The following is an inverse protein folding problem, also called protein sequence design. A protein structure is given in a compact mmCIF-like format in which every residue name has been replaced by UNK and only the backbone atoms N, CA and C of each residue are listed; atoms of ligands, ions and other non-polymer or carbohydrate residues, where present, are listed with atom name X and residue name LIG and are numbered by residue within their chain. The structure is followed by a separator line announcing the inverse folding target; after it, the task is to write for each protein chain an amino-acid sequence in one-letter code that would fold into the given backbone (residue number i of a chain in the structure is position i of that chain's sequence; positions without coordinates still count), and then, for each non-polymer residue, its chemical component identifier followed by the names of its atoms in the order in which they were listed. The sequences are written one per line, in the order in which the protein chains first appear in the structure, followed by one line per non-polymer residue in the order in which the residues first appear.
data_IF_004044769639
#
_entry.id   IF_004044769639
#
_cell.length_a   1.000
_cell.length_b   1.000
_cell.length_c   1.000
_cell.angle_alpha   90.00
_cell.angle_beta   90.00
_cell.angle_gamma   90.00
#
_symmetry.space_group_name_H-M   'P 1'
#
loop_
_entity.id
_entity.type
_entity.pdbx_description
1 polymer ?
#
# COMPACT_ATOMS: atom_id res chain seq x y z
N UNK A 1 18.74 29.82 -17.60
CA UNK A 1 17.91 31.05 -17.28
C UNK A 1 16.48 30.86 -16.14
N UNK A 2 16.80 31.80 -15.48
CA UNK A 2 15.41 31.59 -14.08
C UNK A 2 14.69 32.44 -14.64
N UNK A 3 13.15 31.95 -14.49
CA UNK A 3 12.27 32.72 -15.06
C UNK A 3 11.50 33.78 -13.79
N UNK A 4 12.14 33.56 -12.66
CA UNK A 4 12.03 34.63 -11.96
C UNK A 4 13.45 35.05 -11.09
N UNK A 5 13.38 36.00 -9.96
CA UNK A 5 14.78 36.22 -9.49
C UNK A 5 14.46 35.33 -7.58
N UNK A 6 15.22 34.57 -8.02
CA UNK A 6 15.33 33.20 -6.51
C UNK A 6 15.87 34.07 -5.45
N UNK A 7 16.57 34.66 -5.49
CA UNK A 7 17.93 35.27 -4.58
C UNK A 7 16.75 36.32 -4.15
N UNK A 8 16.13 36.74 -4.58
CA UNK A 8 15.09 38.56 -4.14
C UNK A 8 14.13 37.77 -3.28
N UNK A 9 13.53 36.71 -4.18
CA UNK A 9 12.34 35.83 -3.05
C UNK A 9 13.08 35.54 -1.81
N UNK A 10 14.12 34.54 -1.40
CA UNK A 10 14.37 33.95 -0.64
C UNK A 10 15.01 34.77 0.38
N UNK A 11 15.58 36.29 -0.02
CA UNK A 11 15.81 37.32 0.97
C UNK A 11 14.42 37.96 1.45
N UNK A 12 13.48 37.73 1.06
CA UNK A 12 11.97 38.20 1.01
C UNK A 12 11.11 37.64 2.36
N UNK A 13 11.59 36.28 1.88
CA UNK A 13 11.03 35.43 2.70
C UNK A 13 11.74 35.41 4.26
N UNK A 14 12.81 35.71 4.38
CA UNK A 14 13.35 35.91 5.76
C UNK A 14 12.60 36.93 6.74
N UNK A 15 12.33 38.06 6.15
CA UNK A 15 11.23 39.27 6.59
C UNK A 15 10.15 39.05 7.07
N UNK A 16 9.82 39.06 8.77
CA UNK A 16 8.66 37.91 9.34
C UNK A 16 7.59 38.94 9.18
N UNK A 17 8.09 40.50 8.65
CA UNK A 17 6.38 41.24 8.78
C UNK A 17 6.06 41.19 7.29
N UNK A 18 6.81 40.79 6.66
CA UNK A 18 5.79 40.16 5.24
C UNK A 18 5.44 39.36 4.93
N UNK A 19 5.11 38.36 5.97
CA UNK A 19 4.78 36.97 5.38
C UNK A 19 3.59 37.04 5.73
N UNK A 20 3.02 38.11 6.18
CA UNK A 20 1.31 38.10 6.55
C UNK A 20 0.65 39.71 5.68
N UNK A 21 1.72 40.19 4.76
CA UNK A 21 0.88 40.59 4.29
C UNK A 21 0.20 40.02 2.97
N UNK A 22 -0.94 40.79 2.17
CA UNK A 22 -1.67 40.40 1.11
C UNK A 22 -0.40 40.84 0.06
N UNK A 23 -0.71 39.64 -1.42
CA UNK A 23 0.26 39.68 -2.20
C UNK A 23 0.25 41.33 -2.88
N UNK A 24 -0.74 41.33 -3.03
CA UNK A 24 -0.93 42.56 -3.75
C UNK A 24 -0.51 44.06 -3.08
N UNK A 25 0.19 44.18 -1.91
CA UNK A 25 0.50 44.68 -1.33
C UNK A 25 2.03 44.93 -1.35
N UNK A 26 2.47 44.09 -2.16
CA UNK A 26 4.47 44.12 -2.69
C UNK A 26 4.28 43.89 -3.73
N UNK A 27 4.82 45.14 -4.71
CA UNK A 27 4.71 45.29 -5.47
C UNK A 27 6.02 44.46 -6.47
N UNK A 28 7.03 43.75 -5.67
CA UNK A 28 8.13 42.89 -6.02
C UNK A 28 7.62 41.80 -6.46
N UNK A 29 7.15 41.04 -5.44
CA UNK A 29 6.05 39.83 -5.58
C UNK A 29 5.17 39.46 -6.74
N UNK A 30 4.38 40.69 -6.88
CA UNK A 30 3.31 40.84 -8.28
C UNK A 30 3.97 40.77 -9.52
N UNK A 31 5.57 41.33 -9.19
CA UNK A 31 6.16 41.58 -10.56
C UNK A 31 6.62 40.35 -11.20
N UNK A 32 6.93 39.60 -9.76
CA UNK A 32 7.60 38.23 -9.78
C UNK A 32 6.68 36.89 -10.51
N UNK A 33 5.26 37.12 -9.81
CA UNK A 33 4.16 36.47 -10.59
C UNK A 33 3.82 36.54 -11.61
N UNK A 34 3.75 37.89 -12.01
CA UNK A 34 3.54 37.78 -13.70
C UNK A 34 4.42 37.62 -14.79
N UNK A 35 5.55 37.14 -14.04
CA UNK A 35 6.53 36.61 -15.17
C UNK A 35 6.40 34.92 -14.63
N UNK A 36 5.85 34.41 -13.53
CA UNK A 36 5.38 33.38 -13.79
C UNK A 36 4.65 32.93 -14.86
N UNK A 37 3.21 33.65 -14.60
CA UNK A 37 2.10 33.62 -15.22
C UNK A 37 2.59 33.82 -16.71
N UNK A 38 2.73 34.48 -17.17
CA UNK A 38 3.30 34.90 -19.09
C UNK A 38 4.26 33.58 -19.28
N UNK A 39 5.49 33.32 -18.84
CA UNK A 39 5.72 31.99 -18.59
C UNK A 39 4.47 30.77 -19.00
N UNK A 40 4.26 30.74 -18.05
CA UNK A 40 3.13 29.75 -18.49
C UNK A 40 2.14 29.58 -19.32
N UNK A 41 2.05 30.94 -19.78
CA UNK A 41 0.43 31.03 -20.92
C UNK A 41 1.32 30.82 -21.93
N UNK A 42 2.52 31.05 -22.32
CA UNK A 42 3.26 30.57 -23.25
C UNK A 42 3.29 29.74 -23.68
N UNK A 43 4.32 28.98 -22.61
CA UNK A 43 4.18 27.12 -22.73
C UNK A 43 2.84 26.47 -22.88
N UNK A 44 1.76 26.74 -22.38
CA UNK A 44 0.25 25.87 -22.33
C UNK A 44 -0.05 26.61 -24.10
N UNK A 45 0.22 27.76 -24.21
CA UNK A 45 0.01 27.89 -25.67
C UNK A 45 0.28 27.15 -27.27
N UNK A 46 1.88 26.88 -26.35
CA UNK A 46 2.95 26.17 -27.29
C UNK A 46 2.80 24.13 -26.84
N UNK A 47 1.83 24.31 -26.18
CA UNK A 47 1.32 22.46 -25.56
C UNK A 47 0.84 22.06 -26.70
N UNK A 48 0.57 20.64 -26.45
CA UNK A 48 -0.34 19.63 -27.41
C UNK A 48 -1.70 20.47 -26.81
N UNK A 49 -3.40 20.06 -27.45
CA UNK A 49 -4.00 20.61 -27.12
C UNK A 49 -4.70 19.46 -25.53
N UNK A 50 -4.49 18.53 -25.59
CA UNK A 50 -4.71 17.75 -24.61
C UNK A 50 -4.09 18.06 -23.35
N UNK A 51 -3.02 18.68 -23.43
CA UNK A 51 -2.38 19.11 -22.12
C UNK A 51 -2.71 20.46 -21.91
N UNK A 52 -3.20 21.22 -22.45
CA UNK A 52 -4.27 22.68 -22.50
C UNK A 52 -5.20 22.12 -21.69
N UNK A 53 -6.09 21.42 -22.19
CA UNK A 53 -7.09 20.86 -21.62
C UNK A 53 -7.26 20.46 -20.54
N UNK A 54 -6.56 19.07 -20.08
CA UNK A 54 -5.99 18.97 -18.80
C UNK A 54 -5.68 19.81 -17.75
N UNK A 55 -4.73 20.51 -18.19
CA UNK A 55 -3.94 21.88 -16.97
C UNK A 55 -5.35 22.60 -16.98
N UNK A 56 -5.97 22.94 -18.13
CA UNK A 56 -7.66 24.48 -17.42
C UNK A 56 -8.25 23.38 -16.97
N UNK A 57 -8.80 22.36 -16.94
CA UNK A 57 -9.46 21.60 -16.21
C UNK A 57 -9.26 21.82 -14.46
N UNK A 58 -7.67 21.24 -14.45
CA UNK A 58 -7.19 20.78 -12.89
C UNK A 58 -7.26 22.55 -12.56
N UNK A 59 -6.46 23.47 -12.70
CA UNK A 59 -7.50 24.72 -12.22
C UNK A 59 -7.78 25.77 -11.91
N UNK A 60 -8.70 25.16 -13.14
CA UNK A 60 -10.35 25.74 -12.65
C UNK A 60 -10.73 24.90 -11.50
N UNK A 61 -10.90 23.76 -11.73
CA UNK A 61 -11.38 22.85 -10.22
C UNK A 61 -10.31 22.98 -9.08
N UNK A 62 -9.06 23.24 -9.16
CA UNK A 62 -8.23 24.22 -8.15
C UNK A 62 -9.41 25.42 -7.32
N UNK A 63 -9.00 26.07 -8.24
CA UNK A 63 -9.88 27.57 -7.84
C UNK A 63 -10.59 27.45 -7.38
N UNK A 64 -11.88 26.77 -7.79
CA UNK A 64 -13.03 26.16 -7.08
C UNK A 64 -12.91 25.96 -5.72
N UNK A 65 -11.97 24.95 -5.56
CA UNK A 65 -11.78 24.32 -4.85
C UNK A 65 -11.35 25.61 -3.15
N UNK A 66 -10.25 26.43 -3.55
CA UNK A 66 -9.73 27.50 -2.88
C UNK A 66 -10.64 28.42 -2.51
N UNK A 67 -11.77 28.74 -3.57
CA UNK A 67 -12.78 29.31 -3.41
C UNK A 67 -14.19 29.51 -2.55
N UNK A 68 -13.60 28.11 -1.65
CA UNK A 68 -14.81 27.30 -1.22
C UNK A 68 -16.14 27.31 -1.99
N UNK A 69 -15.70 26.85 -3.15
CA UNK A 69 -17.20 27.32 -4.37
C UNK A 69 -17.80 25.46 -4.72
N UNK A 70 -16.76 24.40 -4.33
CA UNK A 70 -16.92 23.12 -4.64
C UNK A 70 -17.85 22.97 -3.69
N UNK A 71 -18.99 22.50 -3.71
CA UNK A 71 -20.22 21.98 -2.52
C UNK A 71 -19.70 19.79 -2.78
N UNK A 72 -18.55 19.92 -1.58
CA UNK A 72 -17.85 18.68 -1.55
C UNK A 72 -18.80 18.01 -0.28
N UNK A 73 -19.08 16.91 -0.15
CA UNK A 73 -19.17 15.36 0.27
C UNK A 73 -18.27 14.67 -0.17
N UNK A 74 -17.15 14.35 0.39
CA UNK A 74 -15.97 13.80 0.11
C UNK A 74 -16.41 11.94 0.04
N UNK A 75 -16.15 11.07 -0.41
CA UNK A 75 -16.14 10.04 -0.56
C UNK A 75 -15.00 9.35 0.32
N UNK A 76 -15.70 7.96 1.28
CA UNK A 76 -14.88 7.64 1.54
C UNK A 76 -13.88 6.66 0.76
N UNK A 77 -13.29 6.27 0.42
CA UNK A 77 -12.27 5.03 0.05
C UNK A 77 -11.90 3.93 1.07
N UNK A 78 -11.84 2.39 0.46
CA UNK A 78 -11.21 1.36 1.31
C UNK A 78 -9.75 1.15 0.53
N UNK A 79 -8.74 1.04 1.98
CA UNK A 79 -8.00 0.30 1.17
C UNK A 79 -8.42 -1.00 0.10
N UNK A 80 -7.37 -0.48 -1.33
CA UNK A 80 -7.90 -1.55 -2.39
C UNK A 80 -8.72 -1.18 -3.10
N UNK A 81 -9.77 -0.07 -3.03
CA UNK A 81 -10.70 0.08 -3.97
C UNK A 81 -10.07 0.87 -4.99
N UNK A 82 -10.29 0.65 -6.14
CA UNK A 82 -10.21 1.54 -7.49
C UNK A 82 -10.45 2.30 -8.29
N UNK A 83 -10.27 3.56 -7.84
CA UNK A 83 -10.47 5.42 -8.85
C UNK A 83 -10.20 5.00 -10.19
N UNK A 84 -10.99 4.36 -11.28
CA UNK A 84 -10.92 4.78 -12.88
C UNK A 84 -10.13 5.38 -13.12
N UNK A 85 -10.62 6.71 -13.00
CA UNK A 85 -9.89 8.03 -13.45
C UNK A 85 -9.73 8.77 -12.15
N UNK A 86 -8.52 8.90 -11.82
CA UNK A 86 -7.73 10.32 -11.05
C UNK A 86 -6.59 11.32 -12.37
N UNK A 87 -7.06 12.32 -12.07
CA UNK A 87 -6.17 13.36 -12.36
C UNK A 87 -4.86 13.43 -11.49
N UNK A 88 -3.64 12.77 -12.25
CA UNK A 88 -2.46 12.78 -11.74
C UNK A 88 -1.64 14.04 -11.50
N UNK A 89 -2.70 15.11 -12.69
CA UNK A 89 -1.65 16.66 -12.55
C UNK A 89 -1.22 16.31 -14.59
N UNK A 90 -0.80 17.42 -15.07
CA UNK A 90 -0.13 17.59 -16.06
C UNK A 90 1.38 18.20 -15.95
N UNK A 91 1.76 18.41 -14.97
CA UNK A 91 3.00 19.41 -14.68
C UNK A 91 4.25 18.94 -13.76
N UNK A 92 4.05 17.16 -14.00
CA UNK A 92 4.63 16.68 -12.71
C UNK A 92 6.23 16.92 -13.25
N UNK A 93 7.44 16.28 -12.51
CA UNK A 93 8.79 16.91 -12.70
C UNK A 93 9.38 15.65 -13.09
N UNK A 94 9.96 14.97 -14.21
CA UNK A 94 10.45 13.98 -14.33
C UNK A 94 9.98 13.38 -15.30
N UNK A 95 9.85 12.02 -14.61
CA UNK A 95 9.07 10.75 -15.06
C UNK A 95 8.16 10.14 -14.34
N UNK A 96 7.74 11.30 -13.59
CA UNK A 96 6.19 11.08 -12.70
C UNK A 96 5.45 11.13 -13.37
N UNK A 97 4.35 10.32 -12.99
CA UNK A 97 2.81 9.83 -14.29
C UNK A 97 2.31 11.06 -14.19
N UNK A 98 1.99 11.36 -15.55
CA UNK A 98 0.80 12.95 -15.68
C UNK A 98 -0.56 12.12 -16.19
N UNK A 99 -1.10 12.70 -16.38
CA UNK A 99 -2.64 12.68 -16.59
C UNK A 99 -3.60 12.00 -15.98
N UNK A 100 -5.15 11.90 -16.34
CA UNK A 100 -6.17 10.82 -15.52
C UNK A 100 -5.75 9.18 -16.23
N UNK A 101 -5.12 8.72 -14.78
CA UNK A 101 -5.22 7.29 -15.08
C UNK A 101 -5.94 6.87 -13.42
N UNK A 102 -5.86 4.95 -14.18
CA UNK A 102 -6.63 4.31 -12.93
C UNK A 102 -5.91 3.92 -11.77
N UNK A 103 -6.25 4.28 -10.51
CA UNK A 103 -5.45 4.62 -8.96
C UNK A 103 -5.86 3.51 -8.42
N UNK A 104 -5.07 2.49 -7.41
CA UNK A 104 -5.25 1.77 -6.68
C UNK A 104 -5.10 2.27 -5.04
N UNK A 105 -6.16 2.80 -4.14
CA UNK A 105 -6.01 3.39 -2.73
C UNK A 105 -5.32 2.14 -2.01
N UNK A 106 -4.32 3.22 -1.68
CA UNK A 106 -3.65 2.48 -0.39
C UNK A 106 -4.17 3.03 1.22
N UNK A 107 -4.54 3.62 0.76
CA UNK A 107 -4.96 4.32 2.44
C UNK A 107 -5.91 6.09 2.19
N UNK A 108 -6.54 6.00 2.50
CA UNK A 108 -7.71 7.14 2.80
C UNK A 108 -7.65 7.86 3.97
N UNK A 109 -7.03 9.25 4.29
CA UNK A 109 -7.54 9.94 5.45
C UNK A 109 -9.04 10.26 6.32
N UNK A 110 -9.67 9.87 5.28
CA UNK A 110 -11.29 9.95 6.05
C UNK A 110 -11.46 11.66 6.23
N UNK A 111 -10.70 12.73 4.98
CA UNK A 111 -11.39 13.77 4.76
C UNK A 111 -11.40 14.05 3.54
N UNK A 112 -9.98 14.68 3.07
CA UNK A 112 -9.75 15.28 1.48
C UNK A 112 -8.73 14.77 0.83
N UNK A 113 -8.02 14.06 1.73
CA UNK A 113 -6.89 13.35 0.29
C UNK A 113 -6.64 11.72 0.86
N UNK A 114 -6.07 11.01 0.05
CA UNK A 114 -6.01 9.54 -0.51
C UNK A 114 -4.57 9.35 -0.70
N UNK A 115 -3.98 8.14 -0.57
CA UNK A 115 -2.31 7.95 -0.63
C UNK A 115 -3.06 6.83 -2.10
N UNK A 116 -2.71 6.60 -3.05
CA UNK A 116 -3.03 5.93 -4.39
C UNK A 116 -1.66 5.38 -5.20
N UNK A 117 -1.59 4.57 -5.62
CA UNK A 117 -0.60 3.80 -6.50
C UNK A 117 -1.48 3.57 -8.08
N UNK A 118 -0.62 4.50 -9.27
CA UNK A 118 -1.34 4.51 -10.59
C UNK A 118 -1.11 2.75 -11.37
N UNK A 119 -2.27 2.86 -12.17
CA UNK A 119 -2.10 1.63 -12.92
C UNK A 119 -2.08 2.22 -14.04
N UNK A 120 -0.92 1.24 -14.65
CA UNK A 120 -0.87 1.46 -16.55
C UNK A 120 -0.59 0.32 -17.34
N UNK A 121 -1.13 0.75 -18.79
CA UNK A 121 -0.92 -0.59 -19.22
C UNK A 121 0.83 -1.22 -19.36
N UNK A 122 0.89 -2.23 -19.42
CA UNK A 122 2.29 -3.27 -19.16
C UNK A 122 2.94 -2.66 -20.59
N UNK A 123 4.20 -2.90 -20.43
CA UNK A 123 4.91 -2.21 -21.68
C UNK A 123 5.53 -3.42 -22.03
N UNK A 124 5.72 -4.27 -23.39
CA UNK A 124 5.77 -5.30 -24.23
C UNK A 124 7.20 -5.27 -24.67
N UNK A 125 8.33 -6.04 -24.80
CA UNK A 125 8.97 -5.69 -25.92
C UNK A 125 8.73 -6.23 -26.68
N UNK A 126 9.04 -5.81 -27.96
CA UNK A 126 8.80 -6.50 -29.24
C UNK A 126 9.53 -7.69 -29.93
N UNK A 127 11.11 -7.59 -29.42
CA UNK A 127 11.24 -8.55 -29.79
C UNK A 127 11.38 -10.19 -29.06
N UNK A 128 10.87 -10.43 -27.99
CA UNK A 128 10.26 -11.49 -26.98
C UNK A 128 9.09 -11.91 -26.76
N UNK A 129 8.34 -10.64 -27.23
CA UNK A 129 6.89 -10.79 -26.96
C UNK A 129 6.23 -10.80 -25.56
N UNK A 130 7.33 -10.61 -24.53
CA UNK A 130 7.21 -10.58 -23.16
C UNK A 130 7.17 -9.37 -22.48
N UNK A 131 6.35 -8.92 -21.36
CA UNK A 131 5.77 -7.99 -20.51
C UNK A 131 7.33 -7.57 -19.78
N UNK A 132 7.29 -6.68 -20.07
CA UNK A 132 9.12 -5.63 -19.34
C UNK A 132 8.28 -5.37 -18.17
N UNK A 133 8.75 -5.94 -16.82
CA UNK A 133 8.20 -5.38 -15.81
C UNK A 133 9.45 -5.03 -14.73
N UNK A 134 9.16 -4.00 -14.08
CA UNK A 134 10.33 -3.38 -12.92
C UNK A 134 10.32 -3.90 -11.80
N UNK A 135 11.32 -3.96 -10.85
CA UNK A 135 11.44 -4.33 -9.21
C UNK A 135 10.05 -3.64 -8.14
N UNK A 136 9.82 -3.31 -8.71
CA UNK A 136 8.46 -1.89 -7.72
C UNK A 136 7.00 -2.06 -8.70
N UNK A 137 6.85 -3.05 -9.50
CA UNK A 137 5.99 -3.32 -10.40
C UNK A 137 5.64 -4.37 -9.76
N UNK A 138 3.84 -4.48 -9.90
CA UNK A 138 3.02 -5.33 -9.72
C UNK A 138 2.93 -5.73 -11.13
N UNK A 139 2.73 -6.86 -11.86
CA UNK A 139 2.03 -6.85 -13.39
C UNK A 139 1.01 -7.88 -13.01
N UNK A 140 0.21 -7.87 -14.16
CA UNK A 140 -1.16 -8.06 -14.05
C UNK A 140 -1.69 -8.64 -15.33
N UNK A 141 -2.03 -9.63 -16.14
CA UNK A 141 -2.40 -10.18 -17.10
C UNK A 141 -3.90 -9.91 -17.69
N UNK A 142 -4.24 -9.80 -18.80
CA UNK A 142 -5.34 -9.28 -19.20
C UNK A 142 -6.75 -10.50 -19.17
N UNK A 143 -7.56 -10.04 -18.44
CA UNK A 143 -8.84 -11.31 -17.88
C UNK A 143 -9.71 -11.38 -19.07
N UNK A 144 -10.18 -12.22 -19.79
CA UNK A 144 -10.36 -12.79 -21.02
C UNK A 144 -12.41 -12.68 -20.36
N UNK A 145 -12.57 -13.34 -18.80
CA UNK A 145 -14.14 -13.29 -18.42
C UNK A 145 -14.15 -12.11 -17.78
N UNK A 146 -15.25 -11.13 -17.46
CA UNK A 146 -15.69 -10.80 -16.03
C UNK A 146 -15.20 -11.46 -15.22
N UNK A 147 -15.20 -10.76 -13.99
CA UNK A 147 -15.14 -11.47 -12.80
C UNK A 147 -16.23 -11.76 -12.38
N UNK A 148 -16.62 -12.93 -10.85
CA UNK A 148 -17.20 -13.27 -10.89
C UNK A 148 -18.19 -12.33 -10.08
N UNK A 149 -17.46 -11.44 -9.24
CA UNK A 149 -17.54 -10.27 -8.05
C UNK A 149 -17.53 -9.33 -9.38
N UNK A 150 -19.07 -8.53 -9.50
CA UNK A 150 -19.38 -7.51 -10.08
C UNK A 150 -18.38 -6.28 -9.19
N UNK A 151 -17.62 -6.03 -8.05
CA UNK A 151 -17.10 -5.06 -8.14
C UNK A 151 -15.39 -5.15 -8.11
N UNK A 152 -15.03 -6.58 -8.67
CA UNK A 152 -13.52 -6.90 -8.73
C UNK A 152 -13.36 -6.04 -9.85
N UNK A 153 -12.41 -5.27 -9.85
CA UNK A 153 -12.10 -4.44 -11.07
C UNK A 153 -11.29 -5.21 -12.27
N UNK A 154 -11.96 -5.31 -13.30
CA UNK A 154 -11.89 -6.36 -14.56
C UNK A 154 -10.57 -5.31 -15.63
N UNK A 155 -9.60 -6.09 -15.65
CA UNK A 155 -8.55 -6.17 -16.12
C UNK A 155 -8.77 -6.49 -18.00
N UNK A 156 -8.89 -4.92 -18.80
CA UNK A 156 -9.08 -5.15 -19.53
C UNK A 156 -7.80 -5.87 -20.82
N UNK A 157 -6.65 -5.50 -20.36
CA UNK A 157 -4.99 -5.24 -21.14
C UNK A 157 -4.00 -5.57 -20.14
N UNK A 158 -2.75 -6.38 -20.36
CA UNK A 158 -1.78 -6.63 -19.80
C UNK A 158 -1.09 -4.96 -19.18
N UNK A 159 -1.43 -5.19 -17.67
CA UNK A 159 -1.42 -4.07 -17.02
C UNK A 159 -0.22 -4.29 -15.95
N UNK A 160 0.62 -3.18 -15.41
CA UNK A 160 0.91 -3.32 -13.77
C UNK A 160 0.75 -2.15 -12.83
N UNK A 161 1.18 -1.91 -11.62
CA UNK A 161 0.93 -1.32 -10.75
C UNK A 161 1.97 -0.73 -10.70
N UNK A 162 1.91 0.38 -10.83
CA UNK A 162 3.55 1.13 -10.15
C UNK A 162 3.78 1.78 -9.12
N UNK A 163 4.24 0.48 -8.09
CA UNK A 163 4.32 1.01 -6.58
C UNK A 163 5.62 2.00 -6.28
N UNK A 164 6.12 2.03 -6.97
CA UNK A 164 7.09 3.39 -7.17
C UNK A 164 6.83 4.60 -7.19
N UNK A 165 5.37 4.82 -7.89
CA UNK A 165 4.80 5.82 -8.61
C UNK A 165 3.90 6.09 -7.21
N UNK A 166 3.94 6.35 -5.93
CA UNK A 166 2.94 6.63 -5.00
C UNK A 166 2.49 7.76 -4.90
N UNK A 167 1.66 8.28 -5.18
CA UNK A 167 0.73 9.62 -4.59
C UNK A 167 -0.03 9.98 -3.70
N UNK A 168 0.11 11.15 -3.14
CA UNK A 168 -0.76 11.85 -2.26
C UNK A 168 -1.47 12.46 -2.78
N UNK A 169 -2.82 12.66 -2.98
CA UNK A 169 -3.68 13.59 -3.91
C UNK A 169 -4.88 13.64 -2.85
N UNK A 170 -5.93 14.67 -3.12
CA UNK A 170 -6.97 15.17 -2.89
C UNK A 170 -8.05 14.55 -4.06
N UNK A 171 -9.12 14.11 -3.07
CA UNK A 171 -10.19 13.56 -3.55
C UNK A 171 -11.26 13.68 -4.60
N UNK A 172 -10.79 15.44 -4.33
CA UNK A 172 -11.60 16.46 -5.66
C UNK A 172 -10.84 16.37 -6.96
N UNK A 173 -9.56 15.51 -7.16
CA UNK A 173 -9.24 14.84 -8.92
C UNK A 173 -9.82 13.87 -8.81
N UNK A 174 -10.80 13.38 -7.81
CA UNK A 174 -11.38 11.54 -8.60
C UNK A 174 -12.40 12.17 -9.44
N UNK A 175 -12.39 11.76 -10.74
CA UNK A 175 -13.61 12.06 -11.90
C UNK A 175 -14.31 11.31 -11.24
N UNK A 176 -14.60 9.81 -11.38
CA UNK A 176 -15.80 8.81 -10.83
C UNK A 176 -15.31 8.61 -9.81
N UNK A 177 -16.71 8.59 -8.73
CA UNK A 177 -17.01 7.64 -7.91
C UNK A 177 -17.16 6.18 -7.81
N UNK A 178 -17.43 5.68 -8.46
CA UNK A 178 -17.85 4.52 -8.68
C UNK A 178 -16.21 3.09 -8.36
N UNK A 179 -17.19 2.70 -7.19
CA UNK A 179 -16.43 1.64 -6.61
C UNK A 179 -16.24 0.27 -7.29
N UNK A 180 -14.48 0.09 -7.49
CA UNK A 180 -14.50 -1.04 -7.80
C UNK A 180 -13.18 -1.12 -7.23
N UNK A 181 -12.81 -3.36 -6.68
CA UNK A 181 -12.04 -2.89 -6.01
C UNK A 181 -10.96 -4.03 -6.54
N UNK A 182 -9.56 -4.07 -5.90
CA UNK A 182 -8.12 -4.64 -6.42
C UNK A 182 -8.86 -6.18 -6.13
N UNK A 183 -8.20 -7.02 -6.51
CA UNK A 183 -8.26 -8.33 -5.88
C UNK A 183 -7.12 -8.61 -4.75
N UNK A 184 -7.09 -9.35 -3.89
CA UNK A 184 -6.80 -9.32 -2.56
C UNK A 184 -5.14 -9.93 -2.27
N UNK A 185 -4.92 -10.82 -3.44
CA UNK A 185 -3.42 -11.67 -4.11
C UNK A 185 -2.38 -10.48 -4.34
N UNK A 186 -3.09 -9.46 -5.27
CA UNK A 186 -2.73 -8.09 -5.92
C UNK A 186 -2.16 -7.29 -4.76
N UNK A 187 -3.54 -7.14 -3.82
CA UNK A 187 -2.99 -6.31 -2.70
C UNK A 187 -1.80 -6.74 -1.81
N UNK A 188 -1.51 -7.70 -1.86
CA UNK A 188 -0.51 -8.72 -1.08
C UNK A 188 0.47 -8.51 -1.54
N UNK A 189 1.04 -8.82 -2.95
CA UNK A 189 1.85 -8.21 -3.74
C UNK A 189 2.38 -6.62 -3.88
N UNK A 190 1.39 -5.74 -3.80
CA UNK A 190 1.69 -4.16 -3.77
C UNK A 190 2.59 -4.54 -2.25
N UNK A 191 2.04 -4.73 -0.88
CA UNK A 191 2.72 -4.79 0.28
C UNK A 191 3.88 -5.59 0.15
N UNK A 192 3.84 -6.49 -0.25
CA UNK A 192 5.17 -7.11 -0.54
C UNK A 192 6.26 -6.65 -0.76
N UNK A 193 6.03 -5.80 -2.12
CA UNK A 193 6.78 -4.76 -2.72
C UNK A 193 7.18 -3.38 -2.24
N UNK A 194 6.13 -3.20 -1.36
CA UNK A 194 6.70 -1.85 -0.13
C UNK A 194 7.68 -2.63 0.51
N UNK A 195 7.26 -3.54 1.53
CA UNK A 195 8.22 -4.06 2.63
C UNK A 195 9.31 -4.22 2.11
N UNK A 196 9.69 -5.19 1.08
CA UNK A 196 11.07 -5.31 -0.24
C UNK A 196 11.87 -4.25 -0.14
N UNK A 197 11.12 -3.24 -0.92
CA UNK A 197 11.78 -2.43 -1.52
C UNK A 197 12.19 -0.98 -0.46
N UNK A 198 10.91 -0.37 -0.35
CA UNK A 198 10.79 1.06 0.68
C UNK A 198 11.43 0.42 2.36
N UNK A 199 10.98 -0.45 2.86
CA UNK A 199 11.37 -0.65 3.88
C UNK A 199 12.39 -2.14 4.28
N UNK A 200 13.26 -2.33 4.07
CA UNK A 200 14.17 -3.74 3.73
C UNK A 200 14.94 -4.01 4.92
N UNK A 201 15.34 -3.27 6.11
CA UNK A 201 15.72 -3.40 7.03
C UNK A 201 13.96 -3.95 8.04
N UNK A 202 13.24 -3.75 8.04
CA UNK A 202 12.03 -3.91 8.57
C UNK A 202 11.34 -5.60 8.05
N UNK A 203 11.47 -5.22 6.84
CA UNK A 203 11.53 -6.89 6.03
C UNK A 203 12.44 -8.12 6.67
N UNK A 204 13.81 -7.66 6.72
CA UNK A 204 14.70 -8.77 7.07
C UNK A 204 14.64 -9.20 8.56
N UNK A 205 13.83 -8.10 9.31
CA UNK A 205 13.36 -8.48 10.75
C UNK A 205 12.50 -9.52 11.19
N UNK A 206 11.36 -9.04 9.63
CA UNK A 206 10.16 -9.93 9.83
C UNK A 206 10.37 -10.92 9.21
N UNK A 207 11.41 -11.57 8.41
CA UNK A 207 11.83 -12.92 7.93
C UNK A 207 12.44 -13.56 9.06
N UNK A 208 12.98 -13.03 9.64
CA UNK A 208 14.16 -13.42 11.28
C UNK A 208 12.95 -13.74 12.23
N UNK A 209 11.79 -13.28 12.50
CA UNK A 209 10.73 -13.36 13.09
C UNK A 209 9.78 -14.85 12.53
N UNK A 210 9.78 -14.49 11.39
CA UNK A 210 9.19 -16.02 11.13
C UNK A 210 10.04 -17.10 10.92
N UNK A 211 11.28 -17.09 11.03
CA UNK A 211 12.32 -18.21 10.96
C UNK A 211 12.18 -18.67 12.75
N UNK A 212 12.19 -17.57 13.49
CA UNK A 212 11.79 -17.89 14.93
C UNK A 212 10.92 -18.34 15.16
N UNK A 213 9.95 -17.92 15.05
CA UNK A 213 8.70 -18.53 15.10
C UNK A 213 8.28 -20.12 14.58
N UNK A 214 8.79 -20.61 13.58
CA UNK A 214 8.82 -21.69 13.07
C UNK A 214 9.75 -22.82 13.74
N UNK A 215 11.04 -22.46 14.37
CA UNK A 215 11.52 -22.77 15.14
C UNK A 215 10.94 -23.12 16.69
N UNK A 216 10.30 -22.19 16.91
CA UNK A 216 9.96 -22.44 18.11
C UNK A 216 8.90 -23.09 18.16
N UNK A 217 7.32 -23.39 16.83
CA UNK A 217 6.38 -24.12 16.58
C UNK A 217 7.20 -25.89 16.35
N UNK A 218 8.36 -25.99 15.79
CA UNK A 218 8.79 -27.39 15.11
C UNK A 218 9.41 -27.56 17.21
N UNK A 219 10.38 -26.82 17.91
CA UNK A 219 10.54 -27.36 19.08
C UNK A 219 9.59 -27.70 20.37
N UNK A 220 8.31 -26.79 20.31
CA UNK A 220 7.14 -27.60 20.85
C UNK A 220 6.84 -28.49 20.61
N UNK A 221 6.52 -28.70 18.89
CA UNK A 221 5.56 -30.26 18.46
C UNK A 221 6.73 -31.23 19.34
N UNK A 222 8.35 -31.45 19.21
CA UNK A 222 8.91 -31.97 19.59
C UNK A 222 8.59 -32.63 21.42
N UNK A 223 8.66 -31.22 22.01
CA UNK A 223 8.57 -31.60 23.52
C UNK A 223 6.81 -31.94 23.30
N UNK A 224 5.98 -31.69 23.25
CA UNK A 224 4.37 -32.71 22.91
C UNK A 224 4.92 -34.00 22.89
N UNK A 225 5.15 -34.78 21.38
CA UNK A 225 5.96 -35.91 21.45
C UNK A 225 6.89 -36.65 22.25
N UNK A 226 7.56 -36.13 22.85
CA UNK A 226 8.14 -36.29 24.13
C UNK A 226 7.05 -36.67 25.45
N UNK A 227 6.70 -35.37 25.36
CA UNK A 227 5.72 -35.97 26.74
C UNK A 227 4.69 -36.80 26.63
N UNK A 228 4.02 -37.15 25.59
CA UNK A 228 3.05 -38.03 25.13
C UNK A 228 3.72 -39.92 25.22
N UNK A 229 4.97 -39.88 25.17
CA UNK A 229 5.68 -40.89 25.23
C UNK A 229 5.77 -41.12 27.04
N UNK A 230 6.64 -39.73 27.37
CA UNK A 230 6.59 -40.01 28.99
C UNK A 230 5.20 -40.64 29.64
N UNK A 231 3.98 -39.76 29.10
CA UNK A 231 2.83 -39.89 29.71
C UNK A 231 2.64 -41.91 29.34
N UNK A 232 2.88 -42.10 28.38
CA UNK A 232 2.40 -43.63 28.41
C UNK A 232 3.41 -44.33 29.03
N UNK A 233 4.55 -44.04 29.48
CA UNK A 233 5.61 -45.10 29.92
C UNK A 233 4.97 -45.03 31.79
N UNK A 234 4.77 -43.60 32.08
CA UNK A 234 3.93 -43.46 33.31
C UNK A 234 2.65 -44.60 33.70
N UNK A 235 2.00 -44.83 32.49
CA UNK A 235 0.86 -45.23 33.03
C UNK A 235 1.35 -47.08 32.54
N UNK A 236 2.22 -47.08 32.00
CA UNK A 236 2.46 -49.19 32.20
C UNK A 236 3.09 -48.85 33.25
N UNK A 237 4.15 -48.32 33.81
CA UNK A 237 4.67 -48.31 35.30
C UNK A 237 3.55 -48.53 35.93
N UNK A 238 2.71 -47.58 36.57
CA UNK A 238 1.34 -47.70 37.06
C UNK A 238 1.01 -48.81 36.77
N UNK A 239 0.44 -49.62 35.74
CA UNK A 239 -0.51 -50.61 36.10
C UNK A 239 0.79 -51.54 36.31
N UNK A 240 1.94 -51.76 36.38
CA UNK A 240 2.88 -52.51 36.60
C UNK A 240 2.61 -52.77 38.03
N UNK A 241 3.06 -51.10 38.63
CA UNK A 241 3.21 -51.38 40.15
C UNK A 241 1.57 -51.53 40.90
N UNK A 242 0.43 -51.94 40.04
CA UNK A 242 -0.63 -51.96 40.56
C UNK A 242 -1.04 -53.91 40.70
N UNK A 243 -0.51 -54.66 39.72
CA UNK A 243 -0.13 -55.70 39.74
C UNK A 243 0.70 -56.29 40.62
N UNK A 244 1.81 -55.31 40.97
CA UNK A 244 2.79 -55.70 41.72
C UNK A 244 2.46 -55.93 43.64
N UNK A 245 1.65 -54.73 43.76
CA UNK A 245 0.73 -54.35 45.20
C UNK A 245 -0.13 -55.34 45.21
N UNK A 246 -0.92 -55.93 44.25
CA UNK A 246 -1.89 -56.93 44.11
C UNK A 246 -1.30 -58.90 44.86
N UNK A 247 0.08 -58.96 43.77
CA UNK A 247 0.89 -59.81 44.48
C UNK A 247 1.17 -60.02 45.35
N UNK A 248 1.88 -58.97 45.74
CA UNK A 248 2.05 -58.67 47.47
C UNK A 248 1.17 -58.40 48.36
N UNK A 249 -0.56 -58.20 48.39
CA UNK A 249 -1.79 -58.79 49.03
C UNK A 249 -1.74 -60.03 49.26
N UNK A 250 -1.69 -60.58 47.71
CA UNK A 250 -2.02 -62.25 47.54
C UNK A 250 -0.67 -63.15 48.52
N UNK A 251 0.49 -62.52 48.56
CA UNK A 251 1.14 -63.26 49.45
C UNK A 251 1.35 -63.11 50.56
N UNK A 252 0.72 -62.20 51.05
CA UNK A 252 0.59 -61.65 52.57
C UNK A 252 -0.44 -62.63 53.33
N UNK A 253 -1.68 -62.51 52.37
CA UNK A 253 -2.55 -63.52 52.72
C UNK A 253 -2.66 -64.60 52.86
N UNK A 254 -1.45 -65.41 51.80
CA UNK A 254 -0.94 -66.59 51.53
C UNK A 254 -0.18 -67.08 52.82
N UNK A 255 0.64 -66.19 53.32
CA UNK A 255 1.67 -66.32 54.52
C UNK A 255 0.76 -66.25 56.02
N UNK A 256 0.13 -65.65 56.31
CA UNK A 256 -0.83 -65.46 57.30
C UNK A 256 -1.59 -66.64 57.30
N UNK A 257 -2.22 -67.68 56.34
CA UNK A 257 -2.50 -68.79 56.51
C UNK A 257 -1.23 -69.98 57.06
N UNK A 258 -0.07 -69.64 56.12
CA UNK A 258 0.97 -70.05 56.86
C UNK A 258 1.40 -70.29 58.62
N UNK A 259 0.53 -69.33 58.99
CA UNK A 259 1.83 -69.25 60.09
C UNK A 259 0.23 -69.70 61.09
N UNK A 260 -0.98 -70.16 61.06
CA UNK A 260 -1.92 -70.23 60.85
C UNK A 260 -2.61 -71.82 61.56
N UNK A 261 -1.52 -72.25 60.84
CA UNK A 261 -1.51 -73.81 60.82
C UNK A 261 -0.21 -74.46 61.63
#
# INVERSE_FOLDING_TARGET
MNIIDLEKIEEMKKQFHIKRNITSTNEIMMNEIEKVLVATKDNIINAEIEKAINWSYYKNTWLKNESKSLKNKFYNYERGDIIISLDLGTLNIGTEIRYPHPCVVLYDNNEDWIIVTPITAAQIDKSVGKPIIHEFEVYIDEQKKKPRNEREFHFKKKSVIQVDQIYRVSKNRAVNKKRMKLREDLLNQIDNVILQKYIPKKHKLFEKMKELNLDISNKLNNEIKNNELLIKQINENEKEITSLKNKIEELKKSNLKKIME
#
